data_IF_337820123749
#
_entry.id   IF_337820123749
#
_cell.length_a   1.000
_cell.length_b   1.000
_cell.length_c   1.000
_cell.angle_alpha   90.00
_cell.angle_beta   90.00
_cell.angle_gamma   90.00
#
_symmetry.space_group_name_H-M   'P 1'
#
loop_
_entity.id
_entity.type
_entity.pdbx_description
1 polymer ?
#
# COMPACT_ATOMS: atom_id res chain seq x y z
N UNK A 1 2.28 10.29 8.29
CA UNK A 1 2.36 9.27 7.61
C UNK A 1 1.41 8.98 6.01
N UNK A 2 -0.28 9.09 6.11
CA UNK A 2 -1.23 9.01 5.19
C UNK A 2 -0.69 10.28 4.04
N UNK A 3 0.09 11.50 4.56
CA UNK A 3 0.51 12.72 3.16
C UNK A 3 1.43 12.38 2.58
N UNK A 4 2.64 11.00 2.69
CA UNK A 4 3.67 11.01 1.66
C UNK A 4 2.94 9.68 1.15
N UNK A 5 1.92 8.59 1.55
CA UNK A 5 1.69 7.66 0.50
C UNK A 5 0.56 8.50 -0.41
N UNK A 6 -0.02 9.81 0.15
CA UNK A 6 -1.04 10.20 -0.93
C UNK A 6 -0.09 10.95 -1.92
N UNK A 7 0.92 11.63 -1.58
CA UNK A 7 1.71 12.41 -2.57
C UNK A 7 2.57 11.22 -3.52
N UNK A 8 2.81 10.11 -3.37
CA UNK A 8 3.71 8.90 -4.00
C UNK A 8 1.97 8.51 -4.97
N UNK A 9 1.06 8.30 -4.44
CA UNK A 9 -0.08 7.91 -4.95
C UNK A 9 -0.23 8.91 -6.22
N UNK A 10 -0.27 9.95 -5.87
CA UNK A 10 -0.36 11.23 -6.96
C UNK A 10 0.39 11.61 -7.89
N UNK A 11 1.84 11.00 -7.71
CA UNK A 11 2.63 11.02 -8.69
C UNK A 11 2.68 10.21 -9.63
N UNK A 12 2.89 8.63 -8.85
CA UNK A 12 3.00 7.00 -9.39
C UNK A 12 1.88 6.81 -10.58
N UNK A 13 0.70 7.12 -10.29
CA UNK A 13 -0.69 6.90 -10.68
C UNK A 13 -1.36 7.92 -11.31
N UNK A 14 -1.91 9.18 -10.45
CA UNK A 14 -3.10 10.52 -10.98
C UNK A 14 -1.95 11.42 -12.02
N UNK A 15 -1.02 11.34 -12.20
CA UNK A 15 -0.20 12.53 -12.71
C UNK A 15 0.37 12.26 -14.13
N UNK A 16 0.20 10.40 -14.05
CA UNK A 16 0.87 9.69 -14.86
C UNK A 16 -0.21 10.46 -16.43
N UNK A 17 -1.00 10.37 -16.75
CA UNK A 17 -1.94 10.60 -17.73
C UNK A 17 -3.36 11.51 -17.76
N UNK A 18 -4.21 12.09 -18.49
CA UNK A 18 -5.58 12.55 -18.57
C UNK A 18 -6.17 11.33 -18.06
N UNK A 19 -7.22 11.23 -17.32
CA UNK A 19 -7.99 10.20 -17.48
C UNK A 19 -9.42 10.43 -18.13
N UNK A 20 -9.93 9.12 -18.37
CA UNK A 20 -11.29 9.21 -18.88
C UNK A 20 -12.68 9.49 -18.34
N UNK A 21 -12.21 9.20 -16.97
CA UNK A 21 -13.70 9.31 -15.57
C UNK A 21 -13.35 8.23 -14.73
N UNK A 22 -13.95 8.27 -13.78
CA UNK A 22 -13.71 7.90 -12.83
C UNK A 22 -13.90 6.43 -12.31
N UNK A 23 -14.71 5.71 -12.97
CA UNK A 23 -14.49 3.98 -13.25
C UNK A 23 -13.19 3.87 -13.51
N UNK A 24 -12.63 4.64 -14.79
CA UNK A 24 -10.80 4.32 -14.94
C UNK A 24 -10.16 3.81 -13.89
N UNK A 25 -9.94 5.38 -13.18
CA UNK A 25 -9.41 5.75 -11.87
C UNK A 25 -9.26 4.80 -11.07
N UNK A 26 -10.76 4.13 -10.37
CA UNK A 26 -10.49 3.53 -9.78
C UNK A 26 -10.44 1.88 -9.95
N UNK A 27 -10.38 1.68 -11.45
CA UNK A 27 -10.01 0.24 -11.51
C UNK A 27 -7.90 0.80 -11.62
N UNK A 28 -7.32 1.33 -11.81
CA UNK A 28 -6.17 1.76 -11.62
C UNK A 28 -5.61 1.94 -10.18
N UNK A 29 -6.39 2.62 -9.51
CA UNK A 29 -6.17 2.56 -8.45
C UNK A 29 -6.27 1.49 -7.28
N UNK A 30 -7.23 0.41 -7.70
CA UNK A 30 -7.15 -1.05 -7.05
C UNK A 30 -5.85 -1.85 -7.56
N UNK A 31 -5.47 -1.80 -8.95
CA UNK A 31 -4.55 -2.12 -9.16
C UNK A 31 -3.07 -1.79 -8.66
N UNK A 32 -2.59 -0.34 -8.47
CA UNK A 32 -2.27 0.71 -7.83
C UNK A 32 -1.84 -0.46 -6.32
N UNK A 33 -2.73 -0.52 -5.61
CA UNK A 33 -3.03 -0.62 -4.43
C UNK A 33 -2.40 -1.64 -4.27
N UNK A 34 -3.07 -2.81 -4.75
CA UNK A 34 -2.71 -4.24 -5.27
C UNK A 34 -1.11 -4.58 -5.57
N UNK A 35 -0.65 -3.77 -6.25
CA UNK A 35 0.84 -3.54 -6.71
C UNK A 35 1.72 -2.74 -5.10
N UNK A 36 1.31 -1.70 -4.38
CA UNK A 36 1.97 -1.03 -3.32
C UNK A 36 2.23 -2.08 -2.31
N UNK A 37 0.90 -2.60 -1.93
CA UNK A 37 1.00 -3.58 -0.80
C UNK A 37 1.47 -4.93 -0.82
N UNK A 38 1.74 -5.59 -2.31
CA UNK A 38 2.17 -6.98 -2.13
C UNK A 38 3.11 -7.24 -2.92
N UNK A 39 3.81 -6.07 -3.80
CA UNK A 39 4.99 -6.07 -4.74
C UNK A 39 6.35 -5.00 -4.47
N UNK A 40 5.86 -3.85 -4.78
CA UNK A 40 6.57 -2.45 -3.77
C UNK A 40 7.46 -2.72 -2.30
N UNK A 41 8.67 -2.32 -2.74
CA UNK A 41 9.79 -2.67 -1.60
C UNK A 41 10.06 -1.30 -1.24
N UNK A 42 9.85 -1.41 -0.06
CA UNK A 42 10.53 -0.15 0.75
C UNK A 42 11.34 -0.71 1.61
N UNK A 43 12.38 0.40 1.50
CA UNK A 43 13.86 0.53 2.48
C UNK A 43 13.71 0.76 3.65
N UNK A 44 12.30 1.49 3.97
CA UNK A 44 12.05 1.68 5.58
C UNK A 44 11.87 0.59 6.82
N UNK A 45 11.21 -0.14 5.74
CA UNK A 45 10.68 -1.26 6.23
C UNK A 45 11.56 -2.65 6.08
N UNK A 46 13.06 -2.54 5.26
CA UNK A 46 13.99 -3.59 5.28
C UNK A 46 13.45 -4.11 3.93
N UNK A 47 13.45 -3.30 2.77
CA UNK A 47 13.03 -3.78 1.25
C UNK A 47 12.62 -5.07 1.51
N UNK A 48 10.80 -4.81 2.15
CA UNK A 48 9.63 -6.24 2.01
C UNK A 48 8.85 -5.22 1.79
N UNK A 49 7.71 -5.52 1.40
CA UNK A 49 6.37 -5.43 0.87
C UNK A 49 5.94 -4.97 2.22
N UNK A 50 4.28 -4.13 2.11
CA UNK A 50 3.65 -3.55 3.62
C UNK A 50 3.11 -4.52 3.99
N UNK A 51 2.35 -5.57 2.97
CA UNK A 51 1.69 -6.89 3.23
C UNK A 51 2.62 -8.01 4.47
N UNK A 52 3.56 -8.12 4.25
CA UNK A 52 4.46 -8.96 4.73
C UNK A 52 4.71 -8.51 6.24
N UNK A 53 4.93 -7.05 6.38
CA UNK A 53 5.10 -6.20 7.68
C UNK A 53 3.89 -6.23 8.65
N UNK A 54 2.41 -5.74 7.73
CA UNK A 54 1.11 -6.01 8.29
C UNK A 54 0.65 -7.05 8.84
N UNK A 55 1.13 -8.23 8.38
CA UNK A 55 1.14 -9.79 8.63
C UNK A 55 1.64 -10.24 10.00
N UNK A 56 3.28 -9.84 9.96
CA UNK A 56 3.91 -10.13 10.62
C UNK A 56 3.50 -9.01 12.08
N UNK A 57 2.72 -8.01 12.15
CA UNK A 57 2.56 -7.10 13.18
C UNK A 57 1.01 -7.86 13.72
N UNK A 58 0.33 -8.04 13.01
CA UNK A 58 -1.02 -9.10 13.18
C UNK A 58 -0.41 -10.24 13.80
N UNK A 59 0.25 -10.89 13.67
CA UNK A 59 0.29 -12.17 14.05
C UNK A 59 1.08 -11.71 15.53
N UNK A 60 1.88 -10.94 15.66
CA UNK A 60 2.56 -10.76 16.86
C UNK A 60 1.41 -9.99 18.27
N UNK A 61 0.53 -9.00 17.57
CA UNK A 61 -0.53 -8.41 18.09
C UNK A 61 -1.47 -9.86 18.64
N UNK A 62 -2.09 -10.56 17.54
CA UNK A 62 -2.75 -11.95 18.02
C UNK A 62 -2.18 -12.77 18.92
N UNK A 63 -0.92 -12.78 19.09
CA UNK A 63 -0.24 -13.64 20.04
C UNK A 63 -0.10 -12.93 21.45
N UNK A 64 -0.09 -11.78 21.38
CA UNK A 64 -0.14 -10.72 22.70
C UNK A 64 -1.42 -10.85 23.12
N UNK A 65 -2.24 -10.74 23.00
CA UNK A 65 -3.55 -10.77 22.92
C UNK A 65 -4.53 -11.97 23.40
N UNK A 66 -3.21 -13.76 22.73
CA UNK A 66 -3.65 -14.78 23.61
C UNK A 66 -2.98 -14.92 24.49
N UNK A 67 -1.91 -14.38 25.04
CA UNK A 67 -1.25 -14.74 25.99
C UNK A 67 -1.95 -14.05 27.51
N UNK A 68 -2.85 -13.29 26.91
CA UNK A 68 -2.98 -11.98 28.54
C UNK A 68 -4.55 -12.50 29.19
#
# INVERSE_FOLDING_TARGET
>A
MAEALNSVYKAELIDRKAWSGLIEVMAETSKWVAWYNQTRLHSAIGHRPPFEVHSEWINQSTTELAAA
#
